data_IF_264412879816
#
_entry.id   IF_264412879816
#
_cell.length_a   1.000
_cell.length_b   1.000
_cell.length_c   1.000
_cell.angle_alpha   90.00
_cell.angle_beta   90.00
_cell.angle_gamma   90.00
#
_symmetry.space_group_name_H-M   'P 1'
#
loop_
_entity.id
_entity.type
_entity.pdbx_description
1 polymer ?
#
# COMPACT_ATOMS: atom_id res chain seq x y z
N UNK A 1 1.72 16.99 20.47
CA UNK A 1 2.18 16.28 19.43
C UNK A 1 1.02 16.75 18.08
N UNK A 2 1.89 16.86 16.64
CA UNK A 2 0.42 16.90 16.22
C UNK A 2 0.33 15.57 15.27
N UNK A 3 -1.13 15.31 15.09
CA UNK A 3 -1.50 14.13 14.80
C UNK A 3 -0.85 14.13 13.34
N UNK A 4 -0.20 12.66 13.03
CA UNK A 4 0.59 12.35 11.84
C UNK A 4 -0.21 12.23 10.80
N UNK A 5 -0.58 12.55 9.83
CA UNK A 5 -0.74 12.82 7.95
C UNK A 5 -0.12 11.88 6.96
N UNK A 6 -0.62 11.26 6.34
CA UNK A 6 -0.54 10.16 5.56
C UNK A 6 -1.37 10.14 4.09
N UNK A 7 -0.51 10.61 3.04
CA UNK A 7 -0.85 11.26 1.48
C UNK A 7 -0.90 9.82 0.81
N UNK A 8 -1.81 9.31 0.39
CA UNK A 8 -1.84 7.53 -0.44
C UNK A 8 -2.50 7.38 -1.31
N UNK A 9 -2.59 6.85 -2.18
CA UNK A 9 -2.83 5.45 -3.13
C UNK A 9 -3.68 4.28 -1.94
N UNK A 10 -5.22 4.30 -2.35
CA UNK A 10 -5.90 2.93 -1.53
C UNK A 10 -5.34 1.36 -1.92
N UNK A 11 -5.53 1.46 -3.29
CA UNK A 11 -4.84 0.23 -3.41
C UNK A 11 -3.18 0.16 -3.71
N UNK A 12 -2.40 0.96 -3.09
CA UNK A 12 -1.58 0.69 -3.44
C UNK A 12 -0.19 0.09 -2.21
N UNK A 13 0.50 -1.11 -3.01
CA UNK A 13 1.03 -1.82 -2.01
C UNK A 13 2.43 -1.52 -0.87
N UNK A 14 2.89 -0.27 -1.60
CA UNK A 14 4.04 0.63 -0.87
C UNK A 14 3.80 1.93 -0.05
N UNK A 15 2.14 2.03 -0.46
CA UNK A 15 1.02 2.70 0.37
C UNK A 15 1.38 1.93 1.86
N UNK A 16 0.37 0.72 1.65
CA UNK A 16 0.37 -0.18 2.33
C UNK A 16 1.42 -0.71 3.60
N UNK A 17 2.48 -0.65 2.94
CA UNK A 17 3.54 -0.52 3.79
C UNK A 17 3.75 0.44 4.97
N UNK A 18 3.65 1.70 4.51
CA UNK A 18 3.92 3.04 5.25
C UNK A 18 1.80 2.74 6.80
N UNK A 19 1.12 2.05 5.84
CA UNK A 19 -0.29 1.84 6.86
C UNK A 19 -0.16 0.85 7.58
N UNK A 20 0.65 0.34 7.23
CA UNK A 20 0.74 -0.91 8.30
C UNK A 20 1.85 -0.87 9.29
N UNK A 21 2.65 -0.20 9.00
CA UNK A 21 3.79 0.55 10.14
C UNK A 21 3.14 1.48 10.97
N UNK A 22 1.71 2.39 10.65
CA UNK A 22 1.40 3.20 11.37
C UNK A 22 0.51 2.42 12.22
N UNK A 23 -0.59 1.44 11.69
CA UNK A 23 -1.03 0.95 12.41
C UNK A 23 -0.72 -0.45 13.41
N UNK A 24 0.33 -0.96 13.09
CA UNK A 24 1.12 -1.94 14.21
C UNK A 24 1.53 -1.23 15.19
N UNK A 25 1.91 0.57 15.19
CA UNK A 25 2.54 1.07 16.10
C UNK A 25 1.43 1.32 16.72
N UNK A 26 0.14 1.90 16.22
CA UNK A 26 -1.20 2.18 16.84
C UNK A 26 -1.01 3.78 17.10
N UNK A 27 -0.27 4.31 16.27
CA UNK A 27 0.06 5.53 15.91
C UNK A 27 -1.61 6.06 15.48
N UNK A 28 -2.34 7.22 16.45
CA UNK A 28 -3.28 7.90 15.55
C UNK A 28 -2.74 8.73 14.35
N UNK A 29 -3.45 8.85 13.41
CA UNK A 29 -3.04 9.34 11.80
C UNK A 29 -4.46 9.49 11.15
N UNK A 30 -4.28 10.28 10.53
CA UNK A 30 -4.77 10.92 9.22
C UNK A 30 -4.55 10.27 7.74
N UNK A 31 -6.03 9.67 7.16
CA UNK A 31 -5.65 9.26 5.85
C UNK A 31 -5.87 10.03 4.63
N UNK A 32 -5.13 10.75 4.01
CA UNK A 32 -5.71 11.61 2.74
C UNK A 32 -5.35 10.55 1.21
N UNK A 33 -6.41 10.38 0.89
CA UNK A 33 -6.43 9.49 -0.14
C UNK A 33 -6.56 10.32 -1.28
N UNK A 34 -5.41 9.86 -2.34
CA UNK A 34 -5.18 11.04 -3.40
C UNK A 34 -5.76 10.19 -5.02
N UNK A 35 -6.59 10.64 -5.47
CA UNK A 35 -6.60 10.16 -6.82
C UNK A 35 -5.18 10.16 -7.64
N UNK A 36 -4.95 8.52 -8.21
CA UNK A 36 -4.03 9.08 -8.96
C UNK A 36 -4.09 9.94 -10.92
N UNK A 37 -2.93 10.54 -11.26
CA UNK A 37 -3.31 11.53 -11.69
C UNK A 37 -3.56 13.47 -11.39
N UNK A 38 -4.45 13.59 -10.51
CA UNK A 38 -4.50 14.41 -9.70
C UNK A 38 -3.61 14.90 -8.53
N UNK A 39 -3.05 13.40 -8.05
CA UNK A 39 -2.29 13.97 -6.98
C UNK A 39 -1.04 14.48 -6.91
N UNK A 40 -0.36 14.91 -8.25
CA UNK A 40 0.97 15.40 -8.75
C UNK A 40 1.23 16.63 -8.02
N UNK A 41 0.55 17.40 -7.96
CA UNK A 41 0.17 19.25 -7.57
C UNK A 41 0.48 19.02 -6.41
N UNK A 42 -0.38 18.30 -5.62
CA UNK A 42 -0.32 18.73 -3.84
C UNK A 42 0.96 17.83 -3.52
N UNK A 43 1.35 16.64 -3.99
CA UNK A 43 2.79 15.74 -3.46
C UNK A 43 3.98 16.86 -4.08
N UNK A 44 4.07 16.94 -5.37
CA UNK A 44 5.02 17.95 -5.73
C UNK A 44 5.27 19.38 -4.93
N UNK A 45 4.17 19.98 -4.15
CA UNK A 45 4.53 21.04 -3.28
C UNK A 45 5.08 21.28 -2.66
N UNK A 46 4.59 19.38 -1.61
CA UNK A 46 5.11 18.98 -0.15
C UNK A 46 6.55 18.80 -0.02
N UNK A 47 6.95 17.49 -0.82
CA UNK A 47 8.26 16.70 -1.55
C UNK A 47 9.49 17.70 -2.62
N UNK A 48 8.48 17.70 -3.36
CA UNK A 48 9.28 18.45 -4.45
C UNK A 48 9.10 16.95 -5.83
N UNK A 49 8.60 16.03 -5.02
CA UNK A 49 8.60 14.63 -5.89
C UNK A 49 7.30 14.50 -6.55
N UNK A 50 6.65 12.92 -7.14
CA UNK A 50 5.39 13.07 -7.46
C UNK A 50 5.28 12.02 -6.87
N UNK A 51 5.45 10.65 -5.75
CA UNK A 51 5.19 9.61 -5.87
C UNK A 51 4.95 10.00 -3.95
N UNK A 52 4.03 8.68 -3.65
CA UNK A 52 3.30 8.28 -2.66
C UNK A 52 3.63 6.83 -2.20
N UNK A 53 3.49 6.82 -0.78
CA UNK A 53 2.88 7.33 0.39
C UNK A 53 4.06 8.61 0.52
N UNK A 54 3.43 9.74 1.34
CA UNK A 54 4.04 11.09 1.77
C UNK A 54 3.07 10.95 2.97
N UNK A 55 4.28 10.87 4.22
CA UNK A 55 4.02 11.31 6.00
C UNK A 55 4.37 12.15 6.24
N UNK A 56 3.14 13.13 6.41
CA UNK A 56 3.86 14.64 7.56
C UNK A 56 3.53 14.59 9.08
N UNK A 57 4.82 14.57 9.25
CA UNK A 57 5.50 13.96 11.11
C UNK A 57 5.87 14.98 11.61
N UNK A 58 5.58 16.12 12.36
CA UNK A 58 6.26 16.49 13.50
C UNK A 58 6.61 17.89 12.53
N UNK A 59 6.11 18.25 11.42
CA UNK A 59 5.89 19.21 10.84
C UNK A 59 6.66 19.11 9.55
N UNK A 60 7.41 17.74 9.70
CA UNK A 60 8.35 17.36 8.25
C UNK A 60 7.23 16.43 7.27
N UNK A 61 7.48 16.54 5.97
CA UNK A 61 7.07 16.01 4.77
C UNK A 61 8.02 15.11 4.41
N UNK A 62 7.89 13.62 4.83
CA UNK A 62 8.71 12.28 4.28
C UNK A 62 7.90 11.39 3.31
N UNK A 63 8.81 11.41 2.26
CA UNK A 63 8.59 10.84 1.67
C UNK A 63 9.27 9.54 1.15
N UNK A 64 8.93 8.30 0.80
CA UNK A 64 9.24 7.08 0.79
C UNK A 64 8.92 5.91 1.71
N UNK A 65 8.77 4.82 1.57
CA UNK A 65 8.38 3.92 2.64
C UNK A 65 9.12 3.57 3.29
N UNK A 66 10.35 3.54 3.12
CA UNK A 66 11.67 2.83 4.09
C UNK A 66 11.47 3.90 4.97
N UNK A 67 11.97 5.23 4.70
CA UNK A 67 12.31 6.76 5.35
C UNK A 67 11.01 7.05 6.20
N UNK A 68 9.49 6.36 5.90
CA UNK A 68 9.01 6.81 6.62
C UNK A 68 8.93 5.70 7.88
N UNK A 69 8.63 4.62 7.86
CA UNK A 69 9.13 3.55 9.01
C UNK A 69 10.84 3.54 9.59
N UNK A 70 11.79 4.00 8.98
CA UNK A 70 12.96 4.60 9.79
C UNK A 70 12.79 5.95 10.45
N UNK A 71 11.85 7.14 10.37
CA UNK A 71 11.15 8.08 11.14
C UNK A 71 9.82 7.62 12.12
N UNK A 72 9.40 6.83 12.10
CA UNK A 72 7.98 6.38 12.97
C UNK A 72 9.29 5.35 13.89
N UNK A 73 9.88 4.42 13.47
CA UNK A 73 11.09 3.69 14.56
C UNK A 73 11.51 5.14 15.53
N UNK A 74 12.44 6.27 14.97
CA UNK A 74 12.65 6.96 15.86
C UNK A 74 11.83 7.65 16.94
N UNK A 75 10.85 8.36 16.16
CA UNK A 75 9.46 8.93 17.03
C UNK A 75 8.53 7.68 17.71
N UNK A 76 8.50 6.88 17.61
CA UNK A 76 7.77 5.58 17.95
C UNK A 76 8.71 4.70 18.61
N UNK A 77 9.16 4.10 19.27
CA UNK A 77 10.24 3.00 19.24
C UNK A 77 9.54 1.36 19.27
N UNK A 78 8.47 2.06 20.30
CA UNK A 78 7.45 0.56 20.22
C UNK A 78 5.77 0.57 20.04
N UNK A 79 5.93 -0.36 19.37
CA UNK A 79 6.32 -1.64 19.17
C UNK A 79 7.32 -1.69 18.29
N UNK A 80 8.53 -2.40 18.22
CA UNK A 80 9.29 -2.11 17.56
C UNK A 80 9.21 -3.19 16.07
N UNK A 81 9.84 -2.42 15.06
CA UNK A 81 9.79 -3.20 13.56
C UNK A 81 10.75 -3.58 13.61
N UNK A 82 12.24 -2.75 13.79
CA UNK A 82 13.72 -3.07 13.83
C UNK A 82 14.17 -3.77 15.04
N UNK A 83 14.42 -5.13 15.00
CA UNK A 83 15.43 -5.47 15.81
C UNK A 83 16.33 -5.45 16.47
N UNK A 84 16.66 -5.65 17.67
CA UNK A 84 17.48 -4.65 18.91
C UNK A 84 18.98 -5.08 18.59
N UNK A 85 18.91 -6.93 18.36
CA UNK A 85 20.11 -6.93 18.24
C UNK A 85 20.76 -6.69 16.49
N UNK A 86 21.83 -6.39 16.17
CA UNK A 86 22.82 -5.82 15.10
C UNK A 86 22.57 -6.35 13.65
N UNK A 87 22.89 -7.60 14.13
CA UNK A 87 23.15 -8.51 12.76
C UNK A 87 21.71 -9.09 12.14
N UNK A 88 20.70 -8.96 13.16
CA UNK A 88 19.23 -9.16 12.72
C UNK A 88 18.76 -8.14 12.52
N UNK A 89 18.91 -6.57 12.56
CA UNK A 89 18.36 -5.28 12.67
C UNK A 89 19.21 -4.92 10.78
N UNK A 90 20.29 -5.21 10.64
CA UNK A 90 20.92 -5.13 9.43
C UNK A 90 20.44 -6.36 8.57
N UNK A 91 20.55 -7.67 8.65
CA UNK A 91 19.62 -8.42 8.05
C UNK A 91 17.95 -7.99 7.55
N UNK A 92 17.37 -7.69 8.29
CA UNK A 92 15.99 -7.49 8.32
C UNK A 92 15.98 -6.22 7.73
N UNK A 93 16.51 -5.30 7.55
CA UNK A 93 17.10 -3.69 6.17
C UNK A 93 17.60 -4.26 5.10
N UNK A 94 18.71 -5.10 4.69
CA UNK A 94 18.57 -6.18 3.75
C UNK A 94 17.30 -6.72 2.93
N UNK A 95 16.58 -7.22 3.73
CA UNK A 95 15.41 -7.99 3.18
C UNK A 95 14.50 -7.09 2.65
N UNK A 96 14.30 -5.97 3.57
CA UNK A 96 13.49 -4.92 3.34
C UNK A 96 14.26 -4.22 2.13
N UNK A 97 15.07 -3.44 1.35
CA UNK A 97 15.94 -3.39 0.32
C UNK A 97 15.59 -4.44 -0.64
N UNK A 98 15.52 -5.46 -0.45
CA UNK A 98 15.77 -6.44 -1.60
C UNK A 98 14.13 -6.42 -2.06
N UNK A 99 13.41 -6.75 -1.26
CA UNK A 99 11.93 -6.35 -2.28
C UNK A 99 11.29 -5.23 -1.97
N UNK A 100 11.88 -3.98 -2.03
CA UNK A 100 11.55 -2.83 -2.33
C UNK A 100 11.87 -2.91 -3.60
N UNK A 101 13.22 -3.31 -4.13
CA UNK A 101 13.73 -2.79 -5.34
C UNK A 101 13.51 -4.36 -6.10
N UNK A 102 13.47 -5.56 -5.90
CA UNK A 102 13.07 -6.36 -6.83
C UNK A 102 11.95 -6.87 -6.44
N UNK A 103 11.14 -6.83 -5.51
CA UNK A 103 9.18 -7.38 -5.90
C UNK A 103 8.72 -6.11 -5.88
N UNK A 104 8.95 -5.19 -5.03
CA UNK A 104 7.77 -3.80 -5.50
C UNK A 104 7.72 -3.22 -6.68
N UNK A 105 8.54 -2.94 -7.20
CA UNK A 105 8.35 -2.64 -9.22
C UNK A 105 7.90 -3.37 -9.90
N UNK A 106 8.38 -4.76 -9.76
CA UNK A 106 7.76 -5.67 -10.99
C UNK A 106 6.59 -6.38 -10.68
N UNK A 107 6.09 -6.83 -9.24
CA UNK A 107 4.80 -7.00 -8.64
C UNK A 107 3.72 -6.30 -9.61
N UNK A 108 3.92 -4.30 -9.37
CA UNK A 108 3.38 -3.74 -9.96
C UNK A 108 3.11 -3.44 -11.40
N UNK A 109 4.13 -3.97 -11.76
CA UNK A 109 4.20 -3.81 -13.30
C UNK A 109 3.57 -4.73 -14.00
N UNK A 110 3.75 -6.04 -13.57
CA UNK A 110 2.92 -7.06 -14.10
C UNK A 110 1.41 -7.36 -13.71
N UNK A 111 0.75 -7.32 -12.29
CA UNK A 111 -0.46 -6.53 -12.00
C UNK A 111 -0.75 -5.76 -12.86
N UNK A 112 0.02 -4.46 -12.98
CA UNK A 112 -1.02 -3.08 -14.51
C UNK A 112 -0.82 -3.61 -15.48
N UNK A 113 -0.46 -4.11 -15.90
CA UNK A 113 -0.43 -5.08 -17.20
C UNK A 113 -1.61 -6.04 -17.70
N UNK A 114 -2.15 -6.87 -16.18
CA UNK A 114 -3.38 -7.53 -16.29
C UNK A 114 -4.83 -6.25 -16.22
N UNK A 115 -4.46 -5.31 -15.15
CA UNK A 115 -5.55 -4.93 -14.52
C UNK A 115 -5.87 -3.57 -15.63
N UNK A 116 -5.15 -3.00 -15.99
CA UNK A 116 -5.00 -1.66 -17.16
C UNK A 116 -6.46 -2.09 -18.65
N UNK A 117 -6.02 -3.54 -18.81
CA UNK A 117 -7.60 -3.48 -19.64
C UNK A 117 -8.97 -3.37 -19.10
N UNK A 118 -8.71 -3.24 -18.07
CA UNK A 118 -10.06 -3.01 -17.36
C UNK A 118 -10.39 -1.96 -16.33
N UNK A 119 -10.54 -1.11 -17.11
CA UNK A 119 -10.35 0.23 -16.76
C UNK A 119 -11.59 0.56 -15.30
N UNK A 120 -12.79 -0.01 -15.46
CA UNK A 120 -14.08 -0.27 -14.32
C UNK A 120 -12.93 -0.89 -12.86
N UNK A 121 -12.51 -1.87 -13.32
CA UNK A 121 -11.63 -2.71 -11.87
C UNK A 121 -11.19 -1.30 -11.22
N UNK A 122 -9.94 -0.53 -12.14
CA UNK A 122 -9.21 0.13 -11.84
C UNK A 122 -9.71 1.52 -11.32
N UNK A 123 -10.35 1.86 -11.50
CA UNK A 123 -11.45 2.86 -11.13
C UNK A 123 -11.99 2.61 -9.78
N UNK A 124 -12.66 1.55 -9.41
CA UNK A 124 -12.84 1.01 -8.82
C UNK A 124 -11.66 0.98 -7.54
N UNK A 125 -10.87 0.42 -8.11
CA UNK A 125 -10.05 0.01 -6.65
C UNK A 125 -9.02 1.38 -6.35
N UNK A 126 -8.96 2.40 -7.46
CA UNK A 126 -7.98 3.86 -6.93
C UNK A 126 -8.71 5.05 -6.93
N UNK A 127 -10.55 4.80 -7.48
CA UNK A 127 -11.10 6.59 -7.52
C UNK A 127 -12.19 6.44 -6.48
N UNK A 128 -12.77 5.06 -6.07
CA UNK A 128 -14.09 5.38 -5.65
C UNK A 128 -14.56 5.52 -4.29
N UNK A 129 -13.30 5.85 -3.63
CA UNK A 129 -13.65 7.01 -2.76
C UNK A 129 -13.62 8.76 -2.98
N UNK A 130 -13.17 8.95 -4.10
CA UNK A 130 -13.58 10.35 -4.66
C UNK A 130 -14.90 11.03 -4.83
N UNK A 131 -15.10 11.98 -4.91
CA UNK A 131 -16.29 12.84 -5.23
C UNK A 131 -16.90 12.40 -7.02
N UNK A 132 -18.33 12.04 -6.31
CA UNK A 132 -18.44 11.77 -8.18
C UNK A 132 -18.32 12.77 -9.30
N UNK A 133 -18.17 13.72 -9.17
CA UNK A 133 -17.56 14.89 -10.42
C UNK A 133 -15.97 14.23 -10.30
N UNK A 134 -14.90 14.25 -9.36
CA UNK A 134 -13.84 13.96 -9.58
C UNK A 134 -13.87 12.24 -10.22
N UNK A 135 -14.43 11.26 -10.16
CA UNK A 135 -14.78 10.32 -10.52
C UNK A 135 -15.36 10.46 -11.99
N UNK A 136 -16.16 11.31 -12.27
CA UNK A 136 -16.72 11.34 -13.58
C UNK A 136 -15.43 12.06 -14.96
N UNK A 137 -14.26 12.98 -13.86
CA UNK A 137 -13.52 13.62 -14.57
C UNK A 137 -12.19 12.45 -15.06
N UNK A 138 -12.04 11.90 -13.82
CA UNK A 138 -11.37 10.70 -13.95
C UNK A 138 -11.67 9.62 -14.96
N UNK A 139 -12.83 9.36 -15.24
CA UNK A 139 -13.01 8.40 -16.34
C UNK A 139 -13.20 9.02 -17.66
N UNK A 140 -13.07 10.13 -17.86
CA UNK A 140 -12.97 11.02 -19.28
C UNK A 140 -11.17 11.05 -19.37
N UNK A 141 -10.79 10.89 -18.49
CA UNK A 141 -9.11 11.22 -18.57
C UNK A 141 -8.36 9.45 -18.33
N UNK A 142 -9.20 8.46 -18.17
CA UNK A 142 -8.83 7.44 -17.97
C UNK A 142 -7.60 6.90 -19.29
N UNK A 143 -8.00 6.95 -20.50
CA UNK A 143 -7.31 6.67 -21.42
C UNK A 143 -6.08 7.62 -21.77
N UNK A 144 -5.62 8.63 -21.33
CA UNK A 144 -4.60 9.65 -20.79
C UNK A 144 -3.44 9.03 -19.38
N UNK A 145 -4.28 8.79 -18.94
CA UNK A 145 -3.70 8.35 -17.43
C UNK A 145 -3.00 6.84 -17.63
N UNK A 146 -3.94 5.61 -18.36
CA UNK A 146 -3.92 4.38 -18.60
C UNK A 146 -2.56 4.71 -19.55
N UNK A 147 -2.12 5.47 -20.95
CA UNK A 147 -1.28 5.59 -21.47
C UNK A 147 0.08 6.52 -20.92
N UNK A 148 0.43 7.44 -20.53
CA UNK A 148 1.29 7.73 -19.25
C UNK A 148 1.43 6.87 -18.35
N UNK A 149 0.91 5.55 -17.68
CA UNK A 149 0.93 4.96 -16.79
C UNK A 149 1.95 3.59 -17.27
N UNK A 150 1.45 3.19 -18.51
CA UNK A 150 2.29 2.38 -19.52
C UNK A 150 3.73 2.73 -19.53
N UNK A 151 3.72 4.12 -20.38
CA UNK A 151 5.14 4.68 -20.85
C UNK A 151 5.97 4.77 -19.02
N UNK A 152 5.27 5.40 -17.88
CA UNK A 152 6.22 5.87 -16.67
C UNK A 152 6.55 4.24 -16.28
N UNK A 153 6.14 3.23 -16.25
CA UNK A 153 6.09 2.03 -15.48
C UNK A 153 6.93 1.19 -16.48
N UNK A 154 7.02 1.53 -17.95
CA UNK A 154 7.57 0.88 -19.05
C UNK A 154 6.53 -0.54 -19.20
N UNK A 155 5.37 -1.07 -19.51
CA UNK A 155 4.35 -1.71 -19.41
C UNK A 155 3.77 -2.15 -21.00
N UNK A 156 4.61 -3.11 -21.40
CA UNK A 156 4.44 -3.72 -22.37
C UNK A 156 4.52 -5.31 -22.23
N UNK A 157 4.11 -6.53 -23.07
CA UNK A 157 4.16 -8.08 -23.52
C UNK A 157 5.39 -8.33 -22.66
N UNK A 158 6.58 -7.56 -22.91
CA UNK A 158 8.31 -8.31 -22.40
C UNK A 158 8.45 -8.08 -21.34
N UNK A 159 8.44 -7.14 -21.08
CA UNK A 159 8.52 -6.30 -19.65
C UNK A 159 7.50 -6.94 -18.90
N UNK A 160 6.45 -7.01 -18.66
CA UNK A 160 5.40 -7.98 -18.39
C UNK A 160 6.11 -9.51 -17.84
N UNK A 161 6.19 -10.04 -18.76
CA UNK A 161 6.70 -11.30 -18.50
C UNK A 161 7.96 -11.42 -17.89
N UNK A 162 9.05 -10.52 -18.08
CA UNK A 162 10.10 -10.01 -17.36
C UNK A 162 10.26 -10.09 -15.46
N UNK A 163 8.89 -8.93 -15.36
CA UNK A 163 8.61 -8.69 -14.48
C UNK A 163 7.54 -9.90 -13.36
N UNK A 164 6.77 -10.72 -14.12
CA UNK A 164 6.59 -12.01 -13.94
C UNK A 164 7.68 -12.91 -12.99
N UNK A 165 8.52 -12.60 -13.82
CA UNK A 165 9.63 -14.18 -13.64
C UNK A 165 10.39 -13.09 -12.75
N UNK A 166 11.02 -12.18 -12.37
CA UNK A 166 11.10 -11.18 -11.49
C UNK A 166 10.15 -11.33 -9.99
N UNK A 167 9.17 -11.37 -9.76
CA UNK A 167 7.92 -11.97 -8.93
C UNK A 167 8.17 -13.21 -8.17
N UNK A 168 8.11 -14.00 -9.51
CA UNK A 168 8.79 -15.45 -8.82
C UNK A 168 9.51 -15.83 -7.90
N UNK A 169 11.30 -14.97 -8.56
CA UNK A 169 12.04 -14.85 -7.69
C UNK A 169 12.14 -14.30 -6.24
N UNK A 170 11.52 -13.24 -6.09
CA UNK A 170 11.71 -12.64 -5.39
C UNK A 170 10.26 -13.83 -4.23
N UNK A 171 9.44 -14.13 -4.46
CA UNK A 171 8.34 -15.35 -3.87
C UNK A 171 8.87 -16.65 -3.18
N UNK A 172 10.08 -17.09 -4.52
CA UNK A 172 10.61 -18.05 -4.10
C UNK A 172 12.10 -18.13 -2.87
N UNK A 173 12.23 -16.75 -3.16
CA UNK A 173 13.46 -15.99 -2.13
C UNK A 173 12.67 -16.07 -0.92
N UNK A 174 11.42 -15.30 -0.49
CA UNK A 174 11.02 -15.50 0.29
C UNK A 174 10.47 -16.73 1.23
N UNK A 175 10.42 -17.97 0.26
CA UNK A 175 10.01 -19.11 0.69
C UNK A 175 11.77 -20.08 1.72
N UNK A 176 12.51 -19.50 0.99
CA UNK A 176 13.88 -19.91 1.22
C UNK A 176 13.81 -19.24 2.64
N UNK A 177 13.36 -17.84 2.88
CA UNK A 177 14.47 -17.37 4.07
C UNK A 177 13.34 -17.34 4.91
N UNK A 178 12.18 -17.90 5.36
CA UNK A 178 11.28 -18.44 6.22
C UNK A 178 12.01 -19.26 6.91
N UNK A 179 11.82 -18.61 8.18
CA UNK A 179 12.43 -19.77 9.59
C UNK A 179 11.52 -20.74 9.79
N UNK A 180 11.90 -21.67 10.67
CA UNK A 180 10.64 -22.49 11.73
C UNK A 180 9.75 -21.41 12.48
N UNK A 181 10.11 -20.60 12.91
CA UNK A 181 9.46 -19.02 13.56
C UNK A 181 8.32 -18.81 13.02
N UNK A 182 7.94 -19.20 11.87
CA UNK A 182 7.59 -18.75 10.58
C UNK A 182 7.98 -17.50 10.25
N UNK A 183 9.02 -16.66 10.40
CA UNK A 183 9.55 -14.91 10.36
C UNK A 183 10.60 -14.68 9.35
N UNK A 184 10.84 -13.91 8.69
CA UNK A 184 11.96 -13.81 8.19
C UNK A 184 13.54 -13.55 8.70
N UNK A 185 13.51 -12.94 10.00
CA UNK A 185 14.37 -12.36 10.17
C UNK A 185 13.91 -12.79 12.24
N UNK A 186 14.80 -13.51 13.10
CA UNK A 186 14.36 -13.83 13.87
C UNK A 186 13.12 -14.85 14.52
N UNK A 187 12.84 -14.21 15.85
CA UNK A 187 11.40 -15.12 16.18
C UNK A 187 10.07 -14.03 16.30
N UNK A 188 9.99 -13.28 15.68
CA UNK A 188 9.06 -11.92 15.75
C UNK A 188 8.30 -11.01 14.25
N UNK A 189 7.85 -10.58 14.19
CA UNK A 189 7.44 -9.70 13.12
C UNK A 189 8.23 -8.27 13.04
N UNK A 190 9.18 -8.10 12.03
CA UNK A 190 9.91 -7.63 12.04
C UNK A 190 9.67 -6.31 10.66
N UNK A 191 10.32 -5.34 10.11
CA UNK A 191 9.87 -4.89 8.95
C UNK A 191 10.14 -5.20 7.36
N UNK A 192 11.24 -6.51 7.13
CA UNK A 192 11.39 -7.43 6.89
C UNK A 192 9.75 -8.23 6.66
N UNK A 193 8.92 -8.70 7.48
CA UNK A 193 8.02 -9.86 7.09
C UNK A 193 6.89 -8.32 6.95
N UNK A 194 6.95 -7.13 7.04
CA UNK A 194 5.88 -6.34 6.98
C UNK A 194 6.04 -5.75 5.38
N UNK A 195 7.37 -5.17 5.35
CA UNK A 195 7.51 -5.33 3.86
C UNK A 195 6.78 -6.62 2.52
N UNK A 196 7.56 -7.19 3.20
CA UNK A 196 7.29 -8.67 2.10
C UNK A 196 5.52 -9.05 1.95
N UNK A 197 5.34 -9.12 3.00
CA UNK A 197 3.55 -9.40 2.76
C UNK A 197 2.58 -7.62 2.38
N UNK A 198 2.97 -6.79 2.82
CA UNK A 198 2.55 -5.39 2.02
C UNK A 198 2.44 -5.26 0.66
N UNK A 199 4.05 -6.05 0.11
CA UNK A 199 4.21 -5.83 -1.32
C UNK A 199 3.90 -6.93 -2.19
N UNK A 200 3.35 -7.64 -1.44
CA UNK A 200 2.31 -9.18 -1.79
C UNK A 200 1.25 -8.96 -1.83
N UNK A 201 0.57 -7.93 -1.52
CA UNK A 201 -0.79 -8.05 -1.17
C UNK A 201 -1.70 -7.20 -2.34
N UNK A 202 -0.79 -6.80 -3.80
CA UNK A 202 -2.02 -7.19 -4.82
C UNK A 202 -1.97 -7.84 -5.32
N UNK A 203 -1.33 -9.10 -5.40
CA UNK A 203 -1.24 -10.39 -6.00
C UNK A 203 -2.56 -11.16 -4.88
N UNK A 204 -1.62 -11.30 -3.83
CA UNK A 204 -2.58 -12.33 -2.80
C UNK A 204 -3.70 -11.73 -2.41
N UNK A 205 -3.68 -10.44 -2.12
CA UNK A 205 -5.24 -9.93 -1.79
C UNK A 205 -5.88 -10.02 -0.67
N UNK A 206 -5.15 -10.15 0.92
CA UNK A 206 -6.13 -10.49 2.11
C UNK A 206 -6.63 -10.08 2.22
N UNK A 207 -7.47 -10.81 3.40
CA UNK A 207 -9.29 -10.49 3.54
C UNK A 207 -8.88 -8.92 4.72
N UNK A 208 -7.92 -9.11 5.24
CA UNK A 208 -7.53 -8.13 6.59
C UNK A 208 -7.04 -6.46 5.74
N UNK A 209 -6.84 -6.81 3.64
CA UNK A 209 -6.18 -5.38 3.45
C UNK A 209 -7.34 -4.17 3.39
N UNK A 210 -6.78 -3.05 3.86
CA UNK A 210 -8.07 -2.27 4.65
C UNK A 210 -9.12 -1.79 3.64
N UNK A 211 -8.56 -1.37 2.25
CA UNK A 211 -9.35 -1.16 0.79
C UNK A 211 -10.04 -2.45 0.10
N UNK A 212 -10.98 -2.79 0.03
CA UNK A 212 -11.31 -3.84 -0.79
C UNK A 212 -11.77 -2.59 -2.15
N UNK A 213 -11.96 -3.54 -3.48
CA UNK A 213 -12.33 -2.83 -4.41
C UNK A 213 -13.87 -3.27 -4.57
N UNK A 214 -14.80 -2.75 -4.73
CA UNK A 214 -16.14 -2.88 -4.94
C UNK A 214 -16.30 -3.60 -6.20
N UNK A 215 -15.77 -4.20 -7.27
CA UNK A 215 -15.83 -4.87 -8.03
C UNK A 215 -14.92 -6.09 -8.47
N UNK A 216 -15.60 -7.59 -8.31
CA UNK A 216 -14.90 -8.67 -8.61
C UNK A 216 -13.66 -8.27 -8.88
N UNK A 217 -12.44 -9.33 -9.33
CA UNK A 217 -11.56 -9.83 -9.79
C UNK A 217 -11.75 -9.83 -11.13
N UNK A 218 -10.81 -9.16 -12.41
CA UNK A 218 -10.79 -9.26 -13.60
C UNK A 218 -10.17 -11.43 -13.76
N UNK A 219 -10.91 -11.62 -14.54
CA UNK A 219 -10.46 -12.94 -14.83
C UNK A 219 -9.14 -13.84 -14.83
N UNK A 220 -8.42 -12.82 -15.62
CA UNK A 220 -6.67 -13.06 -16.19
C UNK A 220 -6.25 -13.38 -14.74
N UNK A 221 -6.40 -12.02 -13.95
CA UNK A 221 -5.74 -11.54 -12.19
C UNK A 221 -6.37 -12.85 -11.72
N UNK A 222 -7.48 -13.21 -11.07
CA UNK A 222 -8.48 -14.24 -10.72
C UNK A 222 -7.28 -15.58 -11.19
N UNK A 223 -7.21 -16.04 -12.11
CA UNK A 223 -6.82 -17.47 -12.65
C UNK A 223 -4.82 -17.00 -12.33
N UNK A 224 -4.34 -16.12 -12.43
CA UNK A 224 -3.20 -15.94 -11.73
C UNK A 224 -2.28 -15.95 -10.28
N UNK A 225 -3.29 -15.81 -9.56
CA UNK A 225 -4.26 -15.71 -8.06
C UNK A 225 -4.40 -17.41 -7.61
N UNK A 226 -5.25 -17.96 -8.59
CA UNK A 226 -5.39 -19.45 -8.09
C UNK A 226 -4.38 -20.08 -8.36
N UNK A 227 -3.65 -20.09 -9.41
CA UNK A 227 -2.16 -20.71 -9.77
C UNK A 227 -1.16 -20.86 -8.64
N UNK A 228 -1.31 -19.56 -7.79
CA UNK A 228 -0.82 -19.41 -6.64
C UNK A 228 -0.65 -19.54 -5.54
N UNK A 229 -1.99 -20.09 -5.24
CA UNK A 229 -2.46 -19.95 -4.23
C UNK A 229 -1.72 -21.22 -3.02
N UNK A 230 -1.10 -22.07 -3.86
CA UNK A 230 -0.44 -23.25 -3.12
C UNK A 230 1.05 -22.93 -3.25
N UNK A 231 1.65 -21.87 -3.22
CA UNK A 231 2.64 -21.31 -3.18
C UNK A 231 2.95 -20.83 -1.74
N UNK A 232 4.38 -21.21 -1.09
CA UNK A 232 4.29 -20.88 0.78
C UNK A 232 4.35 -19.60 0.91
N UNK A 233 4.84 -18.45 -0.20
CA UNK A 233 4.80 -17.26 -0.20
C UNK A 233 3.46 -16.84 -0.08
N UNK A 234 2.85 -17.00 -0.86
CA UNK A 234 1.15 -16.56 -0.88
C UNK A 234 0.56 -16.78 0.52
N UNK A 235 0.92 -18.33 0.99
CA UNK A 235 0.10 -18.63 2.46
C UNK A 235 1.00 -17.97 3.58
N UNK A 236 2.21 -17.94 2.99
CA UNK A 236 3.07 -17.04 4.35
C UNK A 236 2.16 -15.48 4.23
N UNK A 237 1.93 -15.05 3.51
CA UNK A 237 1.23 -13.83 3.07
C UNK A 237 -0.19 -13.56 3.49
N UNK A 238 -0.84 -14.46 3.80
CA UNK A 238 -2.16 -14.72 4.32
C UNK A 238 -2.14 -14.99 5.29
N UNK A 239 -1.30 -15.32 6.03
CA UNK A 239 -0.89 -15.55 7.54
C UNK A 239 -0.38 -14.14 8.08
N UNK A 240 0.57 -14.12 7.63
CA UNK A 240 0.82 -12.80 8.13
C UNK A 240 0.11 -11.26 8.55
N UNK A 241 -0.74 -11.01 7.41
CA UNK A 241 -1.76 -10.44 6.87
C UNK A 241 -2.98 -10.76 8.47
N UNK A 242 -3.19 -12.33 8.63
CA UNK A 242 -4.23 -12.36 9.76
C UNK A 242 -3.58 -12.41 10.86
N UNK A 243 -2.14 -12.58 11.22
CA UNK A 243 -2.06 -12.62 12.59
C UNK A 243 -1.49 -10.85 13.15
N UNK A 244 -0.75 -9.92 11.81
CA UNK A 244 -0.14 -8.74 11.95
C UNK A 244 -1.05 -7.67 12.06
N UNK A 245 -1.83 -7.73 10.14
CA UNK A 245 -2.16 -6.11 10.36
C UNK A 245 -3.51 -5.83 11.03
N UNK A 246 -3.60 -6.46 12.18
CA UNK A 246 -4.32 -5.62 13.10
C UNK A 246 -5.37 -4.86 12.26
N UNK A 247 -6.14 -3.56 13.68
CA UNK A 247 -6.69 -2.98 13.53
C UNK A 247 -6.05 -1.62 12.69
N UNK A 248 -7.14 -0.93 12.23
CA UNK A 248 -6.79 0.42 11.73
C UNK A 248 -6.43 1.76 13.09
N UNK A 249 -5.43 2.39 12.96
CA UNK A 249 -5.18 3.25 14.07
C UNK A 249 -5.57 4.90 13.36
N UNK A 250 -6.52 4.94 12.19
CA UNK A 250 -6.78 6.59 11.55
C UNK A 250 -7.94 6.78 12.17
N UNK A 251 -7.99 7.60 12.53
CA UNK A 251 -8.49 8.57 12.88
C UNK A 251 -9.21 9.43 12.19
N UNK A 252 -10.46 10.51 12.32
CA UNK A 252 -11.27 11.45 11.90
C UNK A 252 -10.26 12.45 11.61
N UNK A 253 -10.06 12.88 10.51
CA UNK A 253 -9.14 14.81 10.45
C UNK A 253 -10.50 15.81 10.44
N UNK A 254 -9.42 16.45 11.11
CA UNK A 254 -10.80 17.46 10.66
C UNK A 254 -11.30 18.31 10.37
N UNK A 255 -10.89 18.06 8.57
CA UNK A 255 -11.97 18.33 7.79
C UNK A 255 -13.23 17.34 7.74
N UNK A 256 -12.89 16.27 8.25
CA UNK A 256 -14.44 15.35 8.28
C UNK A 256 -15.02 15.41 9.48
N UNK A 257 -14.44 16.11 10.32
CA UNK A 257 -15.71 16.61 11.98
C UNK A 257 -16.39 17.98 11.59
N UNK A 258 -16.01 19.04 10.16
CA UNK A 258 -16.77 19.58 9.99
C UNK A 258 -18.22 19.17 9.05
N UNK A 259 -17.75 18.71 8.04
CA UNK A 259 -18.76 17.93 7.14
C UNK A 259 -19.62 16.51 7.73
N UNK A 260 -19.67 16.27 9.32
CA UNK A 260 -20.58 15.40 9.93
C UNK A 260 -21.22 16.26 10.71
N UNK A 261 -20.74 17.43 11.26
CA UNK A 261 -21.57 18.28 12.03
C UNK A 261 -22.55 18.92 11.17
N UNK A 262 -22.43 19.15 10.15
CA UNK A 262 -23.16 19.88 8.92
C UNK A 262 -24.52 19.19 8.66
N UNK A 263 -23.92 17.57 8.64
CA UNK A 263 -24.99 16.41 7.80
C UNK A 263 -25.75 16.46 8.95
N UNK A 264 -25.07 16.13 10.55
CA UNK A 264 -25.95 16.26 11.47
C UNK A 264 -27.21 17.49 11.72
N UNK A 265 -27.03 18.76 11.17
CA UNK A 265 -27.75 19.79 11.53
C UNK A 265 -28.40 20.48 10.50
N UNK A 266 -28.24 19.42 9.35
CA UNK A 266 -29.55 19.54 8.21
C UNK A 266 -30.24 18.45 8.77
N UNK A 267 -30.18 17.29 8.89
CA UNK A 267 -31.26 16.40 9.67
C UNK A 267 -31.86 16.72 10.80
N UNK A 268 -31.39 17.73 11.69
CA UNK A 268 -32.27 17.99 12.49
C UNK A 268 -33.01 19.40 11.84
N UNK A 269 -32.87 20.28 11.32
CA UNK A 269 -33.85 21.02 10.53
C UNK A 269 -35.34 20.43 9.41
N UNK A 270 -34.63 19.13 9.35
CA UNK A 270 -35.65 18.89 8.60
C UNK A 270 -37.24 17.36 9.61
N UNK A 271 -36.65 18.07 10.65
CA UNK A 271 -37.81 17.22 11.31
C UNK A 271 -38.86 18.49 12.01
N UNK A 272 -38.79 19.40 11.53
CA UNK A 272 -40.14 20.69 12.69
C UNK A 272 -40.91 20.76 10.97
#
# INVERSE_FOLDING_TARGET
>A
METPELWQFTSSHFNEKARWALDFKRIPHVRHSLIPGFHVPVVKRMTGKTTVPVLKLNGAAISDSSRIIEALERAYPEPALYPADADQRSRALDLEDYFDEELGPYIRRWIFHVILPHPEFVRAAFVSHASKGAQLAHRALSPLFGAIMKRQMNINPISAEAARGKTMAAMDRLAKELRPSGYLVGDRFTVADLTAAALLSPLVRPPEFPYKAALPLPEPLAKIRDSLSTHPAYRWTLQAYAQHRGESAEVAGATNLSRSKVDASRAATTER
#
